data_IF_211291911837
#
_entry.id   IF_211291911837
#
_cell.length_a   1.000
_cell.length_b   1.000
_cell.length_c   1.000
_cell.angle_alpha   90.00
_cell.angle_beta   90.00
_cell.angle_gamma   90.00
#
_symmetry.space_group_name_H-M   'P 1'
#
loop_
_entity.id
_entity.type
_entity.pdbx_description
1 polymer ?
#
# COMPACT_ATOMS: atom_id res chain seq x y z
N UNK A 1 27.56 10.87 25.87
CA UNK A 1 27.92 10.91 24.32
C UNK A 1 27.25 9.71 23.50
N UNK A 2 26.55 9.85 22.59
CA UNK A 2 25.53 9.79 21.44
C UNK A 2 25.88 8.31 21.01
N UNK A 3 24.65 7.98 20.27
CA UNK A 3 24.24 6.89 19.05
C UNK A 3 24.43 5.36 19.45
N UNK A 4 23.18 4.39 18.70
CA UNK A 4 22.03 5.00 17.79
C UNK A 4 21.11 3.84 18.08
N UNK A 5 19.56 4.31 18.68
CA UNK A 5 18.30 2.93 18.49
C UNK A 5 18.42 3.42 16.50
N UNK A 6 18.54 2.20 15.96
CA UNK A 6 18.06 2.45 14.30
C UNK A 6 16.49 2.18 14.53
N UNK A 7 16.10 3.51 14.35
CA UNK A 7 14.43 3.70 14.11
C UNK A 7 14.39 3.77 12.41
N UNK A 8 14.35 2.21 12.32
CA UNK A 8 14.04 1.97 11.10
C UNK A 8 12.35 2.90 10.35
N UNK A 9 13.00 3.93 9.75
CA UNK A 9 12.14 4.97 9.26
C UNK A 9 11.51 4.31 8.12
N UNK A 10 10.69 4.07 7.79
CA UNK A 10 9.98 3.56 6.50
C UNK A 10 10.26 4.31 5.34
N UNK A 11 10.42 4.28 4.99
CA UNK A 11 10.17 5.11 3.39
C UNK A 11 8.68 5.52 2.86
N UNK A 12 8.25 6.74 2.54
CA UNK A 12 7.47 6.83 1.85
C UNK A 12 6.42 5.76 0.90
N UNK A 13 7.25 5.12 0.03
CA UNK A 13 7.13 3.61 -0.58
C UNK A 13 7.17 2.73 0.20
N UNK A 14 7.97 2.30 1.34
CA UNK A 14 7.58 1.21 1.76
C UNK A 14 6.34 1.17 2.97
N UNK A 15 5.40 2.36 2.97
CA UNK A 15 4.41 2.75 3.26
C UNK A 15 3.38 2.18 2.60
N UNK A 16 3.43 3.14 1.47
CA UNK A 16 2.64 2.84 0.06
C UNK A 16 2.43 1.32 0.30
N UNK A 17 3.62 0.56 -0.14
CA UNK A 17 3.21 -0.78 -0.61
C UNK A 17 2.99 -1.86 0.89
N UNK A 18 3.14 -0.74 1.95
CA UNK A 18 2.55 -1.46 3.02
C UNK A 18 0.56 -1.67 3.36
N UNK A 19 0.27 0.11 2.80
CA UNK A 19 -0.75 0.05 2.88
C UNK A 19 -1.62 -1.28 1.38
N UNK A 20 -1.03 -0.46 0.17
CA UNK A 20 -1.29 -1.88 -0.60
C UNK A 20 -1.11 -3.37 -0.24
N UNK A 21 -0.78 -3.89 0.20
CA UNK A 21 -0.19 -5.20 0.53
C UNK A 21 -1.99 -5.64 2.04
N UNK A 22 -1.89 -4.61 2.54
CA UNK A 22 -3.28 -4.43 3.42
C UNK A 22 -4.66 -4.61 2.49
N UNK A 23 -4.95 -4.10 1.71
CA UNK A 23 -5.56 -3.80 1.15
C UNK A 23 -6.39 -5.58 0.55
N UNK A 24 -7.92 -5.91 0.77
CA UNK A 24 -8.26 -7.19 0.59
C UNK A 24 -8.52 -7.34 -0.87
N UNK A 25 -9.33 -6.77 -1.56
CA UNK A 25 -9.46 -6.70 -3.29
C UNK A 25 -8.22 -6.82 -3.89
N UNK A 26 -6.82 -6.19 -3.62
CA UNK A 26 -5.83 -6.45 -4.81
C UNK A 26 -5.39 -7.58 -4.57
N UNK A 27 -5.26 -8.00 -2.94
CA UNK A 27 -4.65 -9.59 -2.67
C UNK A 27 -5.55 -10.37 -3.43
N UNK A 28 -6.69 -10.41 -3.07
CA UNK A 28 -7.90 -11.25 -3.67
C UNK A 28 -7.70 -11.14 -5.43
N UNK A 29 -7.46 -10.21 -5.98
CA UNK A 29 -7.12 -9.86 -7.70
C UNK A 29 -6.38 -10.90 -7.86
N UNK A 30 -5.05 -10.78 -6.94
CA UNK A 30 -3.65 -11.49 -7.05
C UNK A 30 -3.91 -13.01 -7.18
N UNK A 31 -4.59 -13.27 -6.21
CA UNK A 31 -4.52 -14.80 -5.49
C UNK A 31 -5.36 -15.51 -6.36
N UNK A 32 -6.34 -14.68 -6.71
CA UNK A 32 -7.52 -15.65 -7.43
C UNK A 32 -7.00 -16.17 -9.05
N UNK A 33 -5.73 -15.50 -9.50
CA UNK A 33 -5.36 -15.29 -10.59
C UNK A 33 -6.10 -14.72 -11.56
N UNK A 34 -7.03 -13.31 -11.32
CA UNK A 34 -7.94 -13.02 -12.38
C UNK A 34 -7.24 -12.39 -13.47
N UNK A 35 -5.73 -12.14 -13.45
CA UNK A 35 -4.61 -11.50 -14.65
C UNK A 35 -4.27 -12.58 -15.43
N UNK A 36 -4.66 -13.83 -15.28
CA UNK A 36 -3.99 -14.88 -15.69
C UNK A 36 -2.42 -15.31 -15.75
N UNK A 37 -1.55 -14.04 -14.69
CA UNK A 37 -0.47 -13.86 -14.58
C UNK A 37 0.39 -14.70 -13.60
N UNK A 38 1.61 -14.45 -14.28
CA UNK A 38 2.96 -15.16 -13.25
C UNK A 38 2.97 -14.20 -11.85
N UNK A 39 3.07 -14.78 -10.80
CA UNK A 39 3.91 -13.98 -9.43
C UNK A 39 4.87 -12.73 -10.06
N UNK A 40 5.69 -12.89 -11.01
CA UNK A 40 6.31 -11.63 -11.71
C UNK A 40 5.57 -10.75 -12.28
N UNK A 41 4.42 -10.91 -12.89
CA UNK A 41 3.71 -9.94 -13.64
C UNK A 41 2.96 -9.19 -12.22
N UNK A 42 2.24 -9.89 -11.23
CA UNK A 42 1.60 -9.46 -10.41
C UNK A 42 2.51 -8.41 -9.53
N UNK A 43 3.67 -8.97 -9.04
CA UNK A 43 4.70 -7.91 -8.60
C UNK A 43 5.04 -6.53 -9.47
N UNK A 44 5.30 -6.77 -10.61
CA UNK A 44 5.57 -5.94 -11.66
C UNK A 44 4.27 -5.12 -11.62
N UNK A 45 3.16 -5.19 -11.54
CA UNK A 45 1.65 -4.57 -11.81
C UNK A 45 1.78 -4.02 -10.18
N UNK A 46 1.81 -4.20 -8.84
CA UNK A 46 2.30 -3.61 -7.42
C UNK A 46 3.38 -2.47 -7.82
N UNK A 47 4.49 -2.66 -8.17
CA UNK A 47 5.23 -1.44 -8.41
C UNK A 47 4.81 -0.88 -9.12
N UNK A 48 4.20 -0.99 -10.51
CA UNK A 48 3.74 0.44 -11.54
C UNK A 48 2.68 1.20 -10.35
N UNK A 49 1.61 0.66 -10.05
CA UNK A 49 0.94 0.91 -9.31
C UNK A 49 0.92 1.80 -7.67
N UNK A 50 2.52 2.05 -7.31
CA UNK A 50 3.23 1.86 -6.26
C UNK A 50 3.59 3.50 -6.60
N UNK A 51 4.24 3.03 -7.85
CA UNK A 51 5.22 4.37 -8.55
C UNK A 51 4.20 5.80 -9.18
N UNK A 52 2.99 5.22 -9.81
CA UNK A 52 1.86 5.92 -10.04
C UNK A 52 1.44 6.80 -8.65
N UNK A 53 1.08 5.95 -7.54
CA UNK A 53 0.30 6.48 -6.71
C UNK A 53 1.44 7.68 -5.49
N UNK A 54 3.28 7.16 -5.29
CA UNK A 54 3.99 7.44 -5.60
C UNK A 54 4.48 9.51 -6.37
N UNK A 55 4.11 8.93 -7.12
CA UNK A 55 4.12 10.27 -8.07
C UNK A 55 3.21 11.41 -7.67
N UNK A 56 1.76 10.87 -7.62
CA UNK A 56 0.85 11.49 -7.36
C UNK A 56 0.75 12.07 -5.89
N UNK A 57 1.18 11.23 -4.74
CA UNK A 57 2.18 12.17 -3.85
C UNK A 57 3.05 13.06 -3.97
N UNK A 58 4.07 12.80 -4.44
CA UNK A 58 4.74 13.72 -4.49
C UNK A 58 4.66 14.98 -5.73
N UNK A 59 3.93 14.75 -6.34
CA UNK A 59 3.33 15.99 -6.98
C UNK A 59 2.49 16.96 -5.86
N UNK A 60 2.02 16.77 -4.58
CA UNK A 60 1.69 17.09 -3.80
C UNK A 60 -0.28 17.02 -4.02
N UNK A 61 -0.61 15.93 -4.85
CA UNK A 61 -2.30 15.47 -5.11
C UNK A 61 -2.23 15.45 -3.54
N UNK A 62 -3.62 15.93 -2.98
CA UNK A 62 -3.92 15.81 -1.74
C UNK A 62 -5.74 15.71 -2.06
N UNK A 63 -6.10 15.24 -3.27
CA UNK A 63 -7.63 14.94 -3.75
C UNK A 63 -7.67 13.03 -3.98
N UNK A 64 -8.74 13.10 -2.76
CA UNK A 64 -9.01 11.22 -2.23
C UNK A 64 -9.57 11.14 -3.47
N UNK A 65 -10.48 11.58 -3.90
CA UNK A 65 -11.53 11.38 -5.59
C UNK A 65 -10.30 10.60 -6.31
N UNK A 66 -9.69 11.50 -6.59
CA UNK A 66 -8.86 11.37 -7.88
C UNK A 66 -7.96 10.25 -7.51
N UNK A 67 -7.41 10.12 -6.38
CA UNK A 67 -6.61 8.82 -6.22
C UNK A 67 -7.21 7.64 -5.52
N UNK A 68 -8.62 7.61 -5.22
CA UNK A 68 -9.30 6.54 -5.03
C UNK A 68 -9.55 5.81 -6.64
N UNK A 69 -10.45 6.83 -7.84
CA UNK A 69 -11.02 6.81 -8.99
C UNK A 69 -9.32 5.95 -9.56
N UNK A 70 -7.74 6.42 -9.22
CA UNK A 70 -7.07 5.82 -9.66
C UNK A 70 -7.09 4.21 -9.20
N UNK A 71 -6.89 3.92 -7.99
CA UNK A 71 -6.46 2.85 -7.74
C UNK A 71 -8.21 1.43 -8.53
N UNK A 72 -9.11 2.30 -8.20
CA UNK A 72 -10.17 1.40 -9.25
C UNK A 72 -10.34 1.26 -10.53
N UNK A 73 -9.61 2.37 -11.53
CA UNK A 73 -9.19 1.96 -12.76
C UNK A 73 -8.37 1.00 -12.90
N UNK A 74 -6.87 1.14 -11.84
CA UNK A 74 -5.71 -0.01 -11.93
C UNK A 74 -6.50 -1.41 -11.54
N UNK A 75 -7.64 -1.38 -10.79
CA UNK A 75 -8.10 -2.64 -10.27
C UNK A 75 -9.04 -3.41 -11.57
N UNK A 76 -9.86 -2.74 -12.29
CA UNK A 76 -10.24 -3.11 -13.33
C UNK A 76 -9.25 -2.87 -14.76
N UNK A 77 -8.86 -2.41 -15.09
CA UNK A 77 -8.02 -2.31 -16.51
C UNK A 77 -6.79 -3.27 -15.84
N UNK A 78 -5.97 -3.18 -14.86
CA UNK A 78 -4.40 -4.28 -14.97
C UNK A 78 -5.11 -5.28 -14.25
N UNK A 79 -5.91 -5.43 -13.04
CA UNK A 79 -6.18 -7.02 -12.66
C UNK A 79 -7.46 -7.33 -12.74
N UNK A 80 -7.78 -6.65 -13.91
CA UNK A 80 -9.14 -7.48 -15.13
C UNK A 80 -9.86 -7.54 -13.05
N UNK A 81 -10.68 -6.79 -12.47
CA UNK A 81 -11.28 -7.19 -10.90
C UNK A 81 -12.34 -5.33 -10.64
N UNK A 82 -13.21 -5.82 -11.00
CA UNK A 82 -14.10 -4.99 -10.76
C UNK A 82 -13.83 -4.88 -8.76
N UNK A 83 -13.97 -3.85 -8.12
CA UNK A 83 -14.38 -3.71 -7.11
C UNK A 83 -15.82 -3.53 -7.02
N UNK A 84 -16.38 -4.22 -6.08
CA UNK A 84 -17.96 -4.08 -5.97
C UNK A 84 -18.36 -3.33 -4.66
N UNK A 85 -17.22 -3.16 -3.48
CA UNK A 85 -17.05 -2.19 -2.53
C UNK A 85 -16.18 -1.22 -2.94
N UNK A 86 -16.44 -0.24 -1.68
CA UNK A 86 -15.96 0.99 -1.49
C UNK A 86 -14.40 0.98 -1.22
N UNK A 87 -14.03 0.04 -0.65
CA UNK A 87 -12.66 0.21 -0.12
C UNK A 87 -11.32 1.05 -0.91
N UNK A 88 -11.90 1.21 -2.27
CA UNK A 88 -10.58 1.93 -2.76
C UNK A 88 -10.47 3.90 -1.83
N UNK A 89 -11.21 4.29 -1.72
CA UNK A 89 -12.16 5.29 -1.06
C UNK A 89 -11.46 5.51 0.48
N UNK A 90 -10.87 4.26 1.26
CA UNK A 90 -10.17 3.98 1.98
C UNK A 90 -9.04 4.30 2.24
N UNK A 91 -8.75 3.17 1.21
CA UNK A 91 -6.61 3.38 1.12
C UNK A 91 -6.82 4.65 0.66
N UNK A 92 -7.72 5.06 -0.19
CA UNK A 92 -7.10 6.75 -0.72
C UNK A 92 -6.63 7.54 0.51
N UNK A 93 -8.00 7.78 1.18
CA UNK A 93 -7.35 8.09 3.14
C UNK A 93 -6.69 8.03 3.50
N UNK A 94 -5.93 6.55 3.85
CA UNK A 94 -4.84 6.47 4.30
C UNK A 94 -3.70 6.59 3.29
N UNK A 95 -3.46 6.33 2.45
CA UNK A 95 -2.45 6.80 1.42
C UNK A 95 -2.06 8.33 1.63
N UNK A 96 -3.20 9.24 1.57
CA UNK A 96 -3.15 10.58 1.97
C UNK A 96 -2.81 11.49 3.04
N UNK A 97 -2.85 10.37 4.20
CA UNK A 97 -2.22 10.53 5.49
C UNK A 97 -0.53 10.55 5.75
N UNK A 98 0.53 9.44 4.77
CA UNK A 98 1.64 9.05 4.71
C UNK A 98 2.48 10.22 4.29
N UNK A 99 2.28 10.88 3.66
CA UNK A 99 3.30 12.15 3.98
C UNK A 99 3.33 13.04 4.58
N UNK A 100 2.13 13.64 5.48
CA UNK A 100 1.52 14.11 6.76
C UNK A 100 2.47 13.67 7.89
N UNK A 101 2.20 12.35 8.26
CA UNK A 101 2.76 11.21 9.10
C UNK A 101 4.60 11.10 9.41
N UNK A 102 4.70 11.21 7.88
CA UNK A 102 6.81 11.59 7.57
C UNK A 102 7.03 12.75 7.68
N UNK A 103 6.35 14.00 7.12
CA UNK A 103 7.05 15.08 7.65
C UNK A 103 6.65 15.53 9.14
N UNK A 104 5.60 15.43 9.30
CA UNK A 104 5.19 15.48 11.01
C UNK A 104 6.24 14.82 11.96
N UNK A 105 6.87 13.93 11.42
CA UNK A 105 7.86 13.45 12.62
C UNK A 105 6.97 12.32 13.45
N UNK A 106 6.01 12.49 13.46
CA UNK A 106 4.66 12.01 14.51
C UNK A 106 5.14 10.58 14.61
N UNK A 107 5.93 9.85 15.47
CA UNK A 107 6.22 8.16 15.60
C UNK A 107 4.91 7.74 16.21
N UNK A 108 4.33 8.57 16.78
CA UNK A 108 3.19 7.28 17.37
C UNK A 108 1.99 7.40 16.24
N UNK A 109 1.50 7.86 15.33
CA UNK A 109 0.80 7.45 14.18
C UNK A 109 1.27 7.09 13.83
N UNK A 110 2.80 7.02 13.16
CA UNK A 110 3.54 5.62 12.40
C UNK A 110 3.35 4.69 12.83
N UNK A 111 3.53 4.66 14.69
CA UNK A 111 3.36 3.36 14.94
C UNK A 111 1.71 2.50 14.92
N UNK A 112 1.37 3.67 15.68
CA UNK A 112 -0.42 3.58 15.09
C UNK A 112 -0.93 2.51 14.11
N UNK A 113 -0.15 2.94 12.67
CA UNK A 113 -0.65 3.00 11.47
C UNK A 113 0.07 1.22 10.99
N UNK A 114 1.71 1.23 11.61
CA UNK A 114 1.98 0.01 11.61
C UNK A 114 1.32 -1.17 12.35
N UNK A 115 0.87 -0.51 13.84
CA UNK A 115 0.26 -1.45 14.84
C UNK A 115 -1.31 -2.07 13.70
N UNK A 116 -1.96 -0.75 13.28
CA UNK A 116 -3.22 -1.40 12.34
C UNK A 116 -2.82 -2.72 11.46
N UNK A 117 -1.86 -2.38 10.48
CA UNK A 117 -1.23 -3.22 9.54
C UNK A 117 -0.64 -4.64 9.84
N UNK A 118 0.23 -4.36 10.98
CA UNK A 118 0.79 -5.57 11.63
C UNK A 118 0.18 -7.09 12.50
N UNK A 119 -0.95 -5.65 13.09
CA UNK A 119 -2.22 -6.30 14.35
C UNK A 119 -3.03 -7.36 13.15
N UNK A 120 -3.03 -7.25 12.13
CA UNK A 120 -4.08 -7.72 10.50
C UNK A 120 -3.21 -8.87 10.28
N UNK A 121 -1.82 -9.19 10.72
CA UNK A 121 -0.88 -10.61 10.15
C UNK A 121 -1.60 -11.53 11.29
N UNK A 122 -2.73 -12.03 11.55
CA UNK A 122 -3.06 -12.94 12.56
C UNK A 122 -3.51 -13.73 11.00
N UNK A 123 -2.82 -14.93 11.08
CA UNK A 123 -3.09 -16.01 9.65
C UNK A 123 -2.61 -15.19 8.64
N UNK A 124 -1.33 -15.18 7.63
CA UNK A 124 -0.88 -15.62 6.75
C UNK A 124 0.38 -16.07 7.46
N UNK A 125 0.85 -17.25 7.64
CA UNK A 125 2.31 -17.97 7.85
C UNK A 125 2.82 -18.26 6.45
N UNK A 126 3.84 -17.17 5.59
CA UNK A 126 4.35 -17.78 4.74
C UNK A 126 5.76 -18.16 5.29
N UNK A 127 6.85 -18.98 4.76
CA UNK A 127 8.07 -18.97 5.13
C UNK A 127 9.08 -17.93 4.40
N UNK A 128 9.68 -17.02 5.67
CA UNK A 128 10.83 -16.29 5.28
C UNK A 128 11.71 -17.16 4.25
N UNK A 129 11.65 -16.60 2.98
CA UNK A 129 12.62 -16.90 2.36
C UNK A 129 14.27 -16.88 2.65
N UNK A 130 14.52 -18.05 3.54
CA UNK A 130 16.08 -17.94 3.97
C UNK A 130 16.79 -18.07 2.72
N UNK A 131 17.63 -16.94 2.14
CA UNK A 131 18.85 -17.56 1.31
C UNK A 131 19.70 -18.51 1.46
#
# INVERSE_FOLDING_TARGET
MSSGKNKSTLSLKELVQLVLRNWTALNLAIDQGMMGGSPARSSALVQKITDEIMDFLNSGGTDRQILADLLEDFMENEFNSILEDTSQNEVACELLKLPVILNSGKSEEMSSLLQKFCSSSKTQNFPLLKT
#
